data_IF_186164744546
#
_entry.id   IF_186164744546
#
_cell.length_a   1.000
_cell.length_b   1.000
_cell.length_c   1.000
_cell.angle_alpha   90.00
_cell.angle_beta   90.00
_cell.angle_gamma   90.00
#
_symmetry.space_group_name_H-M   'P 1'
#
loop_
_entity.id
_entity.type
_entity.pdbx_description
1 polymer ?
#
# COMPACT_ATOMS: atom_id res chain seq x y z
N UNK A 1 4.61 -20.28 49.50
CA UNK A 1 5.36 -19.39 49.02
C UNK A 1 5.51 -18.77 47.92
N UNK A 2 6.32 -19.86 47.13
CA UNK A 2 6.56 -19.89 45.46
C UNK A 2 5.57 -19.73 44.56
N UNK A 3 4.45 -20.45 45.06
CA UNK A 3 3.46 -20.62 44.26
C UNK A 3 2.26 -19.41 43.98
N UNK A 4 1.92 -18.64 45.05
CA UNK A 4 1.41 -17.34 44.78
C UNK A 4 2.24 -16.34 43.85
N UNK A 5 3.77 -16.56 44.47
CA UNK A 5 4.68 -15.49 43.36
C UNK A 5 4.43 -15.09 41.52
N UNK A 6 4.37 -16.51 41.20
CA UNK A 6 4.17 -17.27 39.92
C UNK A 6 2.41 -16.82 39.43
N UNK A 7 1.63 -16.46 40.27
CA UNK A 7 0.45 -16.27 39.85
C UNK A 7 0.65 -14.76 40.23
N UNK A 8 1.31 -13.50 40.54
CA UNK A 8 1.06 -12.22 40.59
C UNK A 8 1.72 -12.05 39.04
N UNK A 9 2.96 -12.47 38.74
CA UNK A 9 3.66 -12.36 37.53
C UNK A 9 3.21 -12.79 36.45
N UNK A 10 2.55 -13.78 36.39
CA UNK A 10 1.34 -13.88 35.21
C UNK A 10 -0.19 -12.80 35.54
N UNK A 11 -0.62 -12.85 36.47
CA UNK A 11 -1.80 -11.64 36.57
C UNK A 11 -1.55 -10.46 35.88
N UNK A 12 -0.10 -9.46 36.46
CA UNK A 12 0.71 -8.54 36.10
C UNK A 12 0.78 -8.43 34.23
N UNK A 13 1.18 -9.63 33.64
CA UNK A 13 1.61 -10.23 32.45
C UNK A 13 0.04 -10.19 31.37
N UNK A 14 -0.88 -10.52 32.07
CA UNK A 14 -2.36 -10.44 31.88
C UNK A 14 -2.66 -9.47 31.89
N UNK A 15 -2.73 -8.61 32.73
CA UNK A 15 -3.54 -7.06 32.75
C UNK A 15 -2.33 -6.17 31.59
N UNK A 16 -1.28 -6.31 32.01
CA UNK A 16 -0.03 -5.63 30.61
C UNK A 16 -0.80 -5.65 29.04
N UNK A 17 -1.36 -7.21 28.91
CA UNK A 17 -1.17 -7.35 27.15
C UNK A 17 -3.08 -7.08 27.42
N UNK A 18 -4.08 -7.30 28.49
CA UNK A 18 -5.29 -6.59 28.52
C UNK A 18 -5.54 -5.22 28.16
N UNK A 19 -4.62 -4.27 28.57
CA UNK A 19 -4.48 -3.16 28.22
C UNK A 19 -3.94 -2.43 26.79
N UNK A 20 -3.37 -3.21 26.00
CA UNK A 20 -3.11 -3.91 24.98
C UNK A 20 -4.02 -4.05 23.85
N UNK A 21 -4.69 -4.97 24.30
CA UNK A 21 -5.76 -5.62 23.63
C UNK A 21 -6.88 -4.22 23.50
N UNK A 22 -7.28 -3.49 24.41
CA UNK A 22 -8.01 -2.40 25.12
C UNK A 22 -7.27 -1.43 24.08
N UNK A 23 -6.23 -0.54 24.13
CA UNK A 23 -6.05 0.39 23.10
C UNK A 23 -6.05 -0.19 21.58
N UNK A 24 -5.83 -1.05 21.24
CA UNK A 24 -6.15 -1.74 19.67
C UNK A 24 -7.53 -1.66 19.43
N UNK A 25 -8.77 -1.83 20.48
CA UNK A 25 -9.87 -2.48 19.90
C UNK A 25 -10.91 -0.97 20.32
N UNK A 26 -10.14 0.33 20.43
CA UNK A 26 -10.71 1.89 20.99
C UNK A 26 -10.87 2.18 19.78
N UNK A 27 -9.69 2.17 18.64
CA UNK A 27 -9.17 2.46 17.41
C UNK A 27 -10.45 2.17 16.59
N UNK A 28 -11.24 1.02 16.10
CA UNK A 28 -12.12 0.83 15.64
C UNK A 28 -13.23 0.88 15.29
N UNK A 29 -13.94 1.65 16.02
CA UNK A 29 -15.30 1.47 16.73
C UNK A 29 -16.03 2.69 15.77
N UNK A 30 -15.81 3.39 14.85
CA UNK A 30 -16.42 4.79 14.00
C UNK A 30 -16.73 4.36 12.61
N UNK A 31 -16.71 3.73 12.23
CA UNK A 31 -17.13 3.08 10.85
C UNK A 31 -17.92 1.68 10.34
N UNK A 32 -19.11 1.42 10.51
CA UNK A 32 -19.83 0.47 10.42
C UNK A 32 -21.07 1.52 9.97
N UNK A 33 -21.73 1.80 8.78
CA UNK A 33 -22.69 2.04 8.13
C UNK A 33 -22.75 1.23 6.86
N UNK A 34 -23.64 0.20 7.07
CA UNK A 34 -24.20 -0.20 5.66
C UNK A 34 -23.65 -0.44 4.64
N UNK A 35 -23.37 -1.62 3.81
CA UNK A 35 -23.30 -3.02 2.47
C UNK A 35 -24.52 -3.67 2.60
N UNK A 36 -25.74 -3.05 1.57
CA UNK A 36 -26.49 -3.85 0.86
C UNK A 36 -26.19 -4.97 -0.03
N UNK A 37 -26.37 -5.88 -0.06
CA UNK A 37 -25.67 -7.37 -0.50
C UNK A 37 -26.14 -7.13 -2.39
N UNK A 38 -25.65 -8.16 -3.08
CA UNK A 38 -26.13 -8.64 -4.41
C UNK A 38 -25.45 -9.57 -4.75
N UNK A 39 -25.72 -11.13 -4.64
CA UNK A 39 -24.63 -12.30 -5.26
C UNK A 39 -25.08 -11.86 -6.67
N UNK A 40 -24.09 -13.20 -7.19
CA UNK A 40 -24.27 -13.23 -9.19
C UNK A 40 -23.31 -14.24 -8.89
N UNK A 41 -24.29 -15.16 -9.83
CA UNK A 41 -24.11 -16.69 -10.26
C UNK A 41 -22.81 -16.73 -11.14
N UNK A 42 -21.98 -17.38 -11.01
CA UNK A 42 -20.83 -18.26 -11.79
C UNK A 42 -20.92 -18.57 -13.57
N UNK A 43 -20.34 -18.43 -14.46
CA UNK A 43 -20.29 -18.76 -15.86
C UNK A 43 -20.76 -17.97 -16.99
N UNK A 44 -19.68 -16.94 -17.73
CA UNK A 44 -19.55 -17.27 -18.92
C UNK A 44 -18.75 -16.63 -19.29
N UNK A 45 -17.97 -16.71 -20.48
CA UNK A 45 -17.14 -16.44 -21.31
C UNK A 45 -15.41 -15.55 -21.20
N UNK A 46 -14.63 -15.89 -21.32
CA UNK A 46 -13.24 -15.92 -22.21
C UNK A 46 -13.68 -15.36 -23.50
N UNK A 47 -13.43 -14.22 -23.84
CA UNK A 47 -12.76 -13.94 -25.01
C UNK A 47 -13.89 -12.18 -25.53
N UNK A 48 -13.12 -10.81 -24.77
CA UNK A 48 -13.50 -9.96 -25.47
C UNK A 48 -12.16 -8.86 -25.18
N UNK A 49 -10.61 -8.77 -25.66
CA UNK A 49 -9.70 -8.19 -25.10
C UNK A 49 -9.05 -7.44 -26.68
N UNK A 50 -9.48 -6.28 -27.32
CA UNK A 50 -8.92 -5.75 -28.37
C UNK A 50 -9.78 -4.30 -28.43
N UNK A 51 -10.90 -3.82 -27.35
CA UNK A 51 -10.95 -2.62 -27.14
C UNK A 51 -11.12 -2.16 -25.81
N UNK A 52 -10.84 -0.69 -25.05
CA UNK A 52 -11.00 -1.03 -23.68
C UNK A 52 -12.55 -1.04 -23.04
N UNK A 53 -12.10 -2.30 -22.08
CA UNK A 53 -13.27 -2.84 -22.23
C UNK A 53 -14.17 -2.27 -20.65
N UNK A 54 -15.24 -1.32 -21.00
CA UNK A 54 -16.17 -1.01 -20.12
C UNK A 54 -17.50 -2.02 -20.56
N UNK A 55 -17.29 -2.81 -19.45
CA UNK A 55 -18.68 -4.05 -19.75
C UNK A 55 -20.28 -2.81 -20.03
N UNK A 56 -21.02 -3.11 -20.95
CA UNK A 56 -21.76 -2.22 -21.44
C UNK A 56 -22.68 -2.62 -19.73
N UNK A 57 -23.34 -2.08 -19.34
CA UNK A 57 -24.26 -2.43 -18.09
C UNK A 57 -25.48 -3.39 -18.64
N UNK A 58 -26.03 -4.40 -17.96
CA UNK A 58 -27.04 -4.89 -18.46
C UNK A 58 -28.78 -3.69 -18.79
N UNK A 59 -28.48 -2.71 -18.04
CA UNK A 59 -29.22 -1.88 -18.09
C UNK A 59 -29.29 -0.85 -19.47
N UNK A 60 -28.32 -1.16 -20.22
CA UNK A 60 -28.00 0.00 -21.23
C UNK A 60 -28.71 0.01 -22.55
N UNK A 61 -29.31 0.61 -23.07
CA UNK A 61 -30.26 0.46 -24.18
C UNK A 61 -29.40 -0.05 -25.25
N UNK A 62 -30.38 -0.97 -25.98
CA UNK A 62 -29.64 -1.94 -27.04
C UNK A 62 -28.50 -1.28 -27.86
N UNK A 63 -28.98 -0.06 -28.36
CA UNK A 63 -28.07 1.17 -29.26
C UNK A 63 -26.79 2.19 -28.30
N UNK A 64 -27.06 1.90 -27.23
CA UNK A 64 -25.60 2.56 -26.43
C UNK A 64 -24.51 3.06 -27.23
N UNK A 65 -24.17 4.18 -27.44
CA UNK A 65 -22.97 4.50 -28.08
C UNK A 65 -21.76 4.25 -27.35
N UNK A 66 -22.23 4.20 -26.07
CA UNK A 66 -21.05 3.80 -24.96
C UNK A 66 -20.31 5.15 -24.31
N UNK A 67 -20.34 5.36 -23.25
CA UNK A 67 -19.74 6.79 -22.84
C UNK A 67 -18.53 7.35 -23.14
N UNK A 68 -17.45 6.71 -24.23
CA UNK A 68 -16.67 6.53 -24.74
C UNK A 68 -16.77 7.71 -25.99
N UNK A 69 -18.08 7.45 -26.50
CA UNK A 69 -18.42 7.67 -27.99
C UNK A 69 -18.31 8.97 -27.98
N UNK A 70 -17.41 9.93 -29.40
CA UNK A 70 -18.00 11.24 -29.66
C UNK A 70 -19.52 11.14 -29.63
N UNK A 71 -20.32 10.40 -29.68
CA UNK A 71 -21.67 10.41 -29.99
C UNK A 71 -22.75 9.95 -28.14
N UNK A 72 -22.07 9.93 -27.77
CA UNK A 72 -22.21 9.94 -26.01
C UNK A 72 -22.92 11.00 -25.79
N UNK A 73 -24.21 11.04 -25.36
CA UNK A 73 -24.98 11.98 -24.58
C UNK A 73 -25.63 12.50 -25.78
N UNK A 74 -25.28 12.60 -27.18
CA UNK A 74 -25.60 13.64 -27.98
C UNK A 74 -26.50 12.60 -29.56
N UNK A 75 -26.63 11.39 -29.56
CA UNK A 75 -27.33 10.60 -30.29
C UNK A 75 -28.40 9.99 -29.74
N UNK A 76 -29.48 9.61 -30.69
CA UNK A 76 -30.91 9.56 -30.64
C UNK A 76 -31.01 8.79 -29.28
N UNK A 77 -30.34 7.40 -29.29
CA UNK A 77 -30.05 6.94 -28.32
C UNK A 77 -30.05 6.60 -27.25
N UNK A 78 -29.84 8.41 -26.54
CA UNK A 78 -29.38 8.86 -25.37
C UNK A 78 -30.63 9.88 -25.27
N UNK A 79 -31.46 9.71 -25.81
CA UNK A 79 -32.52 10.70 -25.72
C UNK A 79 -32.94 9.73 -24.46
N UNK A 80 -33.58 10.43 -23.55
CA UNK A 80 -34.45 10.01 -21.92
C UNK A 80 -32.97 9.26 -20.98
N UNK A 81 -31.78 8.82 -21.12
CA UNK A 81 -31.22 8.65 -20.64
C UNK A 81 -30.57 9.64 -19.11
N UNK A 82 -31.00 9.22 -18.26
CA UNK A 82 -30.62 9.55 -17.11
C UNK A 82 -28.66 10.28 -16.97
N UNK A 83 -28.26 9.71 -17.47
CA UNK A 83 -26.93 10.20 -17.44
C UNK A 83 -26.37 10.96 -18.69
N UNK A 84 -27.76 11.30 -19.73
CA UNK A 84 -27.19 11.46 -21.13
C UNK A 84 -26.17 13.66 -20.70
N UNK A 85 -26.41 14.01 -20.07
CA UNK A 85 -26.03 15.08 -20.36
C UNK A 85 -24.13 14.93 -19.68
N UNK A 86 -24.10 13.95 -18.79
CA UNK A 86 -22.82 13.44 -17.94
C UNK A 86 -22.07 12.82 -19.92
N UNK A 87 -22.52 12.17 -19.92
CA UNK A 87 -22.21 11.52 -21.44
C UNK A 87 -21.47 12.62 -22.20
N UNK A 88 -22.61 13.68 -22.69
CA UNK A 88 -22.67 14.67 -23.30
C UNK A 88 -21.42 15.70 -23.34
N UNK A 89 -21.37 15.96 -21.96
CA UNK A 89 -19.77 17.39 -21.36
C UNK A 89 -18.67 16.33 -20.75
N UNK A 90 -19.01 14.90 -20.65
CA UNK A 90 -17.23 14.07 -20.32
C UNK A 90 -16.46 13.91 -21.63
N UNK A 91 -15.21 14.65 -20.89
CA UNK A 91 -14.12 14.54 -22.51
C UNK A 91 -14.16 13.33 -23.33
N UNK A 92 -13.97 12.95 -23.96
CA UNK A 92 -13.74 11.92 -24.99
C UNK A 92 -12.46 11.46 -25.67
N UNK A 93 -12.03 10.39 -25.93
CA UNK A 93 -10.53 9.92 -26.49
C UNK A 93 -9.71 9.71 -25.00
N UNK A 94 -8.70 9.22 -25.40
CA UNK A 94 -7.27 9.02 -24.51
C UNK A 94 -7.28 10.20 -23.45
N UNK A 95 -7.31 10.11 -22.36
CA UNK A 95 -6.90 11.20 -21.26
C UNK A 95 -5.21 11.73 -21.53
N UNK A 96 -5.39 12.63 -22.13
CA UNK A 96 -4.14 13.68 -22.54
C UNK A 96 -2.72 13.58 -21.53
N UNK A 97 -3.15 13.62 -19.80
CA UNK A 97 -2.77 13.19 -19.11
C UNK A 97 -1.55 11.98 -18.87
N UNK A 98 -2.46 10.80 -19.48
CA UNK A 98 -1.63 9.76 -19.95
C UNK A 98 -0.76 9.37 -20.68
N UNK A 99 -0.16 10.37 -21.61
CA UNK A 99 0.83 10.25 -22.64
C UNK A 99 2.01 10.53 -21.90
N UNK A 100 1.61 11.96 -21.00
CA UNK A 100 2.80 12.58 -20.11
C UNK A 100 3.14 11.84 -19.00
N UNK A 101 1.90 10.58 -18.24
CA UNK A 101 2.61 9.94 -17.00
C UNK A 101 3.53 8.63 -18.22
N UNK A 102 3.04 8.60 -19.16
CA UNK A 102 3.91 7.37 -19.90
C UNK A 102 5.40 7.71 -20.06
N UNK A 103 5.61 8.96 -20.87
CA UNK A 103 6.67 9.67 -20.57
C UNK A 103 7.37 9.66 -19.55
N UNK A 104 7.33 10.50 -18.31
CA UNK A 104 7.33 10.56 -17.22
C UNK A 104 7.81 9.18 -16.75
N UNK A 105 7.33 8.30 -16.56
CA UNK A 105 7.55 6.61 -15.93
C UNK A 105 7.83 5.79 -16.89
N UNK A 106 8.87 6.45 -17.80
CA UNK A 106 9.77 5.38 -18.88
C UNK A 106 11.00 5.33 -18.31
N UNK A 107 11.26 6.40 -17.27
CA UNK A 107 12.84 6.66 -16.42
C UNK A 107 12.80 5.31 -15.72
N UNK A 108 12.01 5.37 -15.05
CA UNK A 108 11.61 4.35 -14.01
C UNK A 108 11.42 2.87 -14.60
N UNK A 109 12.83 1.74 -13.46
CA UNK A 109 12.83 0.30 -13.90
C UNK A 109 11.99 -0.06 -13.40
N UNK A 110 11.86 -0.71 -12.03
CA UNK A 110 10.85 -1.54 -11.41
C UNK A 110 10.22 -0.04 -10.64
N UNK A 111 8.84 -0.54 -10.65
CA UNK A 111 7.65 -0.31 -9.70
C UNK A 111 7.07 -0.74 -8.76
N UNK A 112 6.87 -1.12 -7.81
CA UNK A 112 6.44 -1.66 -6.53
C UNK A 112 5.34 -0.78 -5.99
N UNK A 113 4.30 -1.78 -5.80
CA UNK A 113 2.70 -0.77 -5.05
C UNK A 113 3.48 -1.83 -3.64
N UNK A 114 2.69 -1.19 -2.29
CA UNK A 114 2.87 -1.07 -1.45
C UNK A 114 1.45 -1.54 -0.73
N UNK A 115 0.81 -2.77 -0.94
CA UNK A 115 -0.84 -2.66 -0.23
C UNK A 115 -0.81 -3.09 0.99
N UNK A 116 -1.98 -2.81 1.17
CA UNK A 116 -2.48 -3.43 2.51
C UNK A 116 -3.86 -3.59 2.79
N UNK A 117 -4.42 -4.60 3.25
CA UNK A 117 -6.03 -5.06 3.48
C UNK A 117 -6.96 -4.09 4.69
N UNK A 118 -5.79 -3.51 5.58
CA UNK A 118 -6.73 -2.62 6.61
C UNK A 118 -5.47 -1.92 7.12
N UNK A 119 -5.88 -0.39 7.97
CA UNK A 119 -5.10 0.24 8.47
C UNK A 119 -4.28 -0.03 9.89
N UNK A 120 -2.70 0.26 10.05
CA UNK A 120 -2.07 -0.31 11.51
C UNK A 120 -1.71 -1.25 10.89
N UNK A 121 -1.55 -1.89 10.05
CA UNK A 121 -0.62 -2.91 10.05
C UNK A 121 0.97 -2.65 9.57
N UNK A 122 1.09 -1.45 9.51
CA UNK A 122 2.79 -0.70 9.37
C UNK A 122 3.31 -1.03 8.04
N UNK A 123 1.85 -0.55 7.18
CA UNK A 123 2.69 -0.47 5.46
C UNK A 123 3.76 0.00 5.29
N UNK A 124 3.47 1.89 5.72
CA UNK A 124 3.90 2.90 5.16
C UNK A 124 5.31 2.67 6.01
N UNK A 125 5.61 2.37 7.00
CA UNK A 125 6.89 1.60 8.41
C UNK A 125 7.40 0.69 7.10
N UNK A 126 6.95 -0.27 6.61
CA UNK A 126 7.54 -1.29 5.70
C UNK A 126 7.99 -0.60 4.26
N UNK A 127 7.46 0.26 3.50
CA UNK A 127 7.61 1.32 2.32
C UNK A 127 8.51 1.99 2.40
N UNK A 128 8.78 2.68 3.71
CA UNK A 128 10.09 3.48 4.30
C UNK A 128 11.60 2.70 4.70
N UNK A 129 11.19 1.84 4.92
CA UNK A 129 12.87 0.64 5.43
C UNK A 129 12.89 -0.24 4.22
N UNK A 130 11.93 -0.25 3.04
CA UNK A 130 12.30 -1.04 2.00
C UNK A 130 13.09 0.17 1.02
N UNK A 131 12.58 0.94 1.30
CA UNK A 131 13.51 2.57 0.15
C UNK A 131 14.59 2.77 0.73
N UNK A 132 14.92 2.93 2.06
CA UNK A 132 15.70 3.09 2.79
C UNK A 132 17.35 1.77 2.51
N UNK A 133 16.59 0.38 2.41
CA UNK A 133 17.38 -0.58 2.22
C UNK A 133 17.43 -0.72 0.52
N UNK A 134 16.59 -0.14 -0.14
CA UNK A 134 16.94 -0.74 -1.91
C UNK A 134 18.32 0.83 -1.60
N UNK A 135 18.17 2.27 -1.39
CA UNK A 135 18.86 3.18 -1.14
C UNK A 135 20.84 3.11 -0.54
N UNK A 136 20.71 2.53 0.29
CA UNK A 136 21.70 1.94 1.08
C UNK A 136 22.39 0.49 0.15
N UNK A 137 21.70 -0.04 -0.74
CA UNK A 137 22.12 -0.84 -1.88
C UNK A 137 22.39 0.00 -2.98
N UNK A 138 22.62 1.19 -2.90
CA UNK A 138 22.99 2.41 -3.94
C UNK A 138 22.37 2.45 -5.03
N UNK A 139 21.14 1.92 -4.91
CA UNK A 139 19.67 1.90 -6.50
C UNK A 139 19.53 3.71 -6.04
N UNK A 140 19.00 4.04 -7.05
CA UNK A 140 17.80 5.60 -7.57
C UNK A 140 16.34 4.72 -6.84
N UNK A 141 16.18 5.71 -5.71
CA UNK A 141 14.95 5.11 -5.40
C UNK A 141 13.82 6.25 -5.18
N UNK A 142 13.11 6.69 -5.49
CA UNK A 142 11.60 7.18 -5.39
C UNK A 142 10.48 6.47 -4.59
N UNK A 143 10.47 6.78 -3.24
CA UNK A 143 8.89 6.56 -2.60
C UNK A 143 7.89 8.31 -2.60
N UNK A 144 6.62 7.00 -3.33
CA UNK A 144 5.70 7.75 -3.75
C UNK A 144 5.15 7.30 -2.52
N UNK A 145 3.74 8.42 -1.90
CA UNK A 145 2.80 8.43 -0.70
C UNK A 145 1.62 8.32 -1.60
N UNK A 146 0.77 7.76 -1.86
CA UNK A 146 -0.12 7.79 -2.44
C UNK A 146 -1.48 7.19 -1.22
N UNK A 147 -1.71 7.50 0.33
CA UNK A 147 -2.33 7.27 1.13
C UNK A 147 -2.92 8.85 1.71
N UNK A 148 -3.45 9.41 0.68
CA UNK A 148 -4.47 10.67 0.45
C UNK A 148 -4.66 10.98 2.23
N UNK A 149 -5.55 10.02 2.92
CA UNK A 149 -6.10 10.16 3.28
C UNK A 149 -4.93 10.69 5.52
N UNK A 150 -4.40 9.85 5.24
CA UNK A 150 -3.53 9.64 6.57
C UNK A 150 -2.17 9.32 6.31
N UNK A 151 -1.06 10.67 5.28
CA UNK A 151 0.18 10.53 5.00
C UNK A 151 1.05 10.48 6.14
N UNK A 152 1.85 9.18 6.01
CA UNK A 152 3.08 9.21 7.24
C UNK A 152 4.13 8.96 6.96
N UNK A 153 4.50 9.47 5.40
CA UNK A 153 5.56 8.82 5.07
C UNK A 153 6.71 10.19 5.15
N UNK A 154 6.22 11.65 5.07
CA UNK A 154 6.87 12.66 5.64
C UNK A 154 7.57 12.72 7.05
N UNK A 155 6.77 12.12 7.79
CA UNK A 155 7.48 11.79 9.24
C UNK A 155 7.81 10.87 9.15
N UNK A 156 7.83 9.48 8.79
CA UNK A 156 8.95 8.78 9.32
C UNK A 156 10.26 8.55 8.69
N UNK A 157 10.49 9.59 7.87
CA UNK A 157 11.84 10.35 6.76
C UNK A 157 12.49 11.43 7.54
N UNK A 158 11.62 11.87 8.72
CA UNK A 158 12.00 12.91 9.27
C UNK A 158 12.02 14.30 8.49
N UNK A 159 11.31 13.90 7.24
CA UNK A 159 10.73 15.33 6.24
C UNK A 159 9.27 16.34 6.66
N UNK A 160 9.54 16.27 7.95
CA UNK A 160 7.97 16.86 8.63
C UNK A 160 8.19 19.00 8.28
N UNK A 161 7.70 19.46 7.72
CA UNK A 161 7.35 20.57 7.38
C UNK A 161 8.38 21.16 5.62
N UNK A 162 8.81 19.91 5.46
CA UNK A 162 9.38 20.26 3.92
C UNK A 162 8.05 20.24 3.10
N UNK A 163 8.24 21.59 1.96
CA UNK A 163 7.85 21.20 0.56
C UNK A 163 7.65 21.31 -0.18
N UNK A 164 6.93 21.03 -1.36
CA UNK A 164 7.64 20.43 -2.75
C UNK A 164 7.86 21.79 -3.57
N UNK A 165 8.81 21.72 -3.90
CA UNK A 165 9.18 22.57 -5.13
C UNK A 165 9.08 22.35 -6.38
N UNK A 166 8.76 23.44 -7.05
CA UNK A 166 8.49 23.39 -8.45
C UNK A 166 9.49 24.20 -8.89
N UNK A 167 9.77 23.37 -10.17
CA UNK A 167 11.44 23.60 -11.26
C UNK A 167 10.74 23.74 -12.72
N UNK A 168 11.38 24.16 -13.59
CA UNK A 168 11.24 24.14 -14.89
C UNK A 168 10.95 22.73 -15.23
N UNK A 169 11.46 21.80 -14.88
CA UNK A 169 11.35 20.10 -15.42
C UNK A 169 9.72 19.51 -14.75
N UNK A 170 9.42 20.26 -13.70
CA UNK A 170 8.35 19.53 -12.84
C UNK A 170 8.47 20.08 -11.34
N UNK A 171 7.85 19.25 -10.54
CA UNK A 171 7.67 19.17 -9.03
C UNK A 171 9.33 18.26 -9.12
N UNK A 172 10.36 18.89 -8.07
CA UNK A 172 11.10 18.23 -7.26
C UNK A 172 10.57 17.48 -6.56
N UNK A 173 11.36 16.21 -6.24
CA UNK A 173 10.66 15.23 -4.79
C UNK A 173 11.74 15.67 -3.60
N UNK A 174 11.37 15.47 -2.58
CA UNK A 174 12.18 16.01 -1.44
C UNK A 174 12.96 14.70 -0.82
N UNK A 175 14.17 15.28 -0.80
CA UNK A 175 15.02 14.31 -0.76
C UNK A 175 15.44 13.44 0.30
N UNK A 176 15.40 12.42 1.11
CA UNK A 176 16.17 12.08 2.27
C UNK A 176 17.70 12.08 2.49
N UNK A 177 17.92 11.38 1.40
CA UNK A 177 19.50 10.89 1.04
C UNK A 177 19.99 11.47 -0.47
N UNK A 178 20.89 11.67 -1.25
CA UNK A 178 21.26 11.98 -2.18
C UNK A 178 20.43 11.06 -3.59
N UNK A 179 20.15 9.33 -2.93
CA UNK A 179 19.51 8.63 -3.73
C UNK A 179 18.19 8.36 -3.57
N UNK A 180 17.68 9.19 -2.58
CA UNK A 180 16.23 8.23 -1.81
C UNK A 180 15.56 9.82 -2.40
N UNK A 181 14.84 10.12 -3.09
CA UNK A 181 13.47 11.30 -3.28
C UNK A 181 12.50 10.89 -3.22
N UNK A 182 11.22 11.04 -1.83
CA UNK A 182 10.23 11.01 -1.73
C UNK A 182 9.04 12.17 -2.30
N UNK A 183 7.93 11.85 -2.45
CA UNK A 183 6.93 12.66 -2.48
C UNK A 183 5.51 12.66 -1.90
N UNK A 184 4.87 13.18 -1.10
CA UNK A 184 3.77 13.27 -0.50
C UNK A 184 2.73 13.79 -0.62
N UNK A 185 1.60 13.97 -0.57
CA UNK A 185 0.90 14.68 -0.10
C UNK A 185 0.71 15.85 1.22
N UNK A 186 1.52 15.06 2.16
CA UNK A 186 1.91 15.60 3.26
C UNK A 186 2.71 17.22 3.30
N UNK A 187 3.58 16.63 2.12
CA UNK A 187 4.06 17.83 1.45
C UNK A 187 3.61 18.99 1.54
N UNK A 188 2.01 19.06 1.04
CA UNK A 188 0.89 20.08 0.48
C UNK A 188 -0.10 20.88 1.39
N UNK A 189 -0.05 20.09 2.74
CA UNK A 189 -1.08 20.20 3.86
C UNK A 189 -0.13 21.57 4.19
N UNK A 190 -1.35 22.68 4.54
CA UNK A 190 -0.68 23.46 5.61
C UNK A 190 -0.34 23.50 7.24
N UNK A 191 -0.89 22.20 7.43
CA UNK A 191 -0.96 22.03 8.88
C UNK A 191 -0.90 20.10 9.02
N UNK A 192 -0.19 19.90 9.56
CA UNK A 192 -0.43 18.22 9.02
C UNK A 192 -1.30 17.59 10.37
N UNK A 193 -2.22 18.33 11.31
CA UNK A 193 -3.10 18.25 11.74
C UNK A 193 -5.28 18.19 10.95
N UNK A 194 -4.23 18.86 9.81
CA UNK A 194 -5.41 18.90 8.93
C UNK A 194 -6.17 17.63 8.57
N UNK A 195 -7.41 17.32 8.83
CA UNK A 195 -8.18 16.21 7.93
C UNK A 195 -8.10 16.19 6.49
N UNK A 196 -7.69 15.72 5.49
CA UNK A 196 -8.12 15.77 4.10
C UNK A 196 -9.16 14.77 3.61
N UNK A 197 -10.28 15.44 3.77
CA UNK A 197 -11.37 16.02 3.15
C UNK A 197 -11.77 15.44 1.72
N UNK A 198 -11.11 14.85 0.99
CA UNK A 198 -11.07 14.84 -0.41
C UNK A 198 -12.35 13.95 -1.32
N UNK A 199 -12.82 14.62 -1.69
CA UNK A 199 -13.55 13.90 -3.60
C UNK A 199 -12.93 12.61 -4.25
N UNK A 200 -13.28 11.48 -4.40
CA UNK A 200 -12.14 10.78 -5.36
C UNK A 200 -11.51 11.41 -6.46
N UNK A 201 -12.52 11.95 -7.39
CA UNK A 201 -12.35 12.82 -8.47
C UNK A 201 -11.04 13.58 -8.46
N UNK A 202 -10.41 14.03 -7.10
CA UNK A 202 -9.78 15.54 -6.50
C UNK A 202 -8.12 14.25 -6.15
N UNK A 203 -8.58 12.74 -5.58
CA UNK A 203 -8.01 12.39 -5.09
C UNK A 203 -6.99 11.46 -6.61
N UNK A 204 -7.74 11.09 -7.34
CA UNK A 204 -7.24 10.50 -8.57
C UNK A 204 -6.42 11.68 -9.77
N UNK A 205 -7.20 13.08 -9.45
CA UNK A 205 -6.32 14.16 -10.10
C UNK A 205 -5.01 14.30 -9.58
N UNK A 206 -4.82 14.04 -7.82
CA UNK A 206 -3.53 14.34 -7.68
C UNK A 206 -2.27 12.94 -7.31
N UNK A 207 -2.99 11.99 -7.66
CA UNK A 207 -2.44 10.74 -7.65
C UNK A 207 -1.79 10.98 -9.57
N UNK A 208 -2.42 11.19 -10.38
CA UNK A 208 -1.93 11.53 -11.96
C UNK A 208 -1.33 12.94 -12.06
N UNK A 209 -1.51 13.62 -11.19
CA UNK A 209 -0.49 14.49 -10.65
C UNK A 209 0.89 14.32 -10.67
N UNK A 210 0.93 13.48 -9.48
CA UNK A 210 2.60 13.04 -8.91
C UNK A 210 2.92 12.56 -10.19
N UNK A 211 1.71 11.29 -10.50
CA UNK A 211 3.11 10.84 -11.73
C UNK A 211 3.32 11.35 -12.52
N UNK A 212 2.94 12.12 -13.60
CA UNK A 212 2.71 13.36 -14.26
C UNK A 212 4.18 14.43 -14.09
N UNK A 213 3.91 15.27 -12.94
CA UNK A 213 4.50 16.58 -12.57
C UNK A 213 6.10 16.41 -11.59
N UNK A 214 5.81 15.25 -11.55
CA UNK A 214 7.24 15.08 -10.52
C UNK A 214 8.43 14.67 -11.47
N UNK A 215 9.35 15.20 -11.13
CA UNK A 215 10.62 15.12 -12.06
C UNK A 215 11.59 14.07 -10.79
N UNK A 216 11.43 12.87 -11.31
CA UNK A 216 12.25 12.16 -10.50
C UNK A 216 13.68 11.13 -10.85
N UNK A 217 14.01 12.28 -12.42
CA UNK A 217 15.17 11.78 -13.20
C UNK A 217 15.33 10.10 -13.53
N UNK A 218 16.08 9.27 -13.30
CA UNK A 218 16.68 8.14 -13.64
C UNK A 218 16.39 7.36 -12.46
N UNK A 219 15.24 6.44 -12.42
CA UNK A 219 15.12 5.73 -10.80
C UNK A 219 15.46 4.24 -11.16
N UNK A 220 15.99 3.09 -10.56
CA UNK A 220 16.20 2.00 -10.34
C UNK A 220 14.68 1.26 -9.89
N UNK A 221 14.16 1.97 -8.63
CA UNK A 221 13.12 1.87 -7.65
C UNK A 221 11.42 2.95 -7.74
N UNK A 222 10.65 2.61 -8.02
CA UNK A 222 9.73 3.62 -7.32
C UNK A 222 8.50 2.67 -6.67
N UNK A 223 9.06 3.11 -5.60
CA UNK A 223 7.79 2.74 -4.18
C UNK A 223 7.00 3.51 -4.43
N UNK A 224 5.69 2.54 -4.08
CA UNK A 224 4.19 3.20 -4.33
C UNK A 224 4.17 3.16 -2.73
N UNK A 225 3.34 3.82 -1.72
CA UNK A 225 2.79 3.66 -0.23
C UNK A 225 1.55 3.70 -0.72
N UNK A 226 0.12 2.92 -0.67
CA UNK A 226 -1.22 3.20 -1.34
C UNK A 226 -1.85 3.25 -0.16
N UNK A 227 -3.40 3.43 -0.34
CA UNK A 227 -4.09 3.66 1.11
C UNK A 227 -4.26 1.94 1.02
N UNK A 228 -4.74 2.00 2.50
CA UNK A 228 -5.15 0.29 3.00
C UNK A 228 -6.90 0.32 2.64
N UNK A 229 -6.82 -0.77 2.39
CA UNK A 229 -8.27 -1.54 1.65
C UNK A 229 -8.20 -1.57 0.52
N UNK A 230 -9.24 -2.07 -0.56
CA UNK A 230 -9.44 -1.82 -2.00
C UNK A 230 -10.09 -0.42 -2.50
N UNK A 231 -9.66 0.39 -2.20
CA UNK A 231 -10.09 1.10 -2.66
C UNK A 231 -9.90 2.16 -4.17
N UNK A 232 -10.56 3.11 -4.52
CA UNK A 232 -10.92 3.45 -6.43
C UNK A 232 -9.11 4.41 -6.52
N UNK A 233 -8.35 4.39 -5.35
CA UNK A 233 -7.27 4.95 -5.93
C UNK A 233 -6.22 4.02 -6.14
N UNK A 234 -6.52 2.46 -5.56
CA UNK A 234 -4.85 1.67 -6.21
C UNK A 234 -5.84 0.92 -7.31
N UNK A 235 -7.37 1.09 -8.01
CA UNK A 235 -8.02 0.76 -9.48
C UNK A 235 -6.74 2.22 -10.42
N UNK A 236 -6.89 3.30 -9.53
CA UNK A 236 -6.25 4.58 -10.45
C UNK A 236 -4.83 4.41 -10.68
N UNK A 237 -4.14 3.88 -9.82
CA UNK A 237 -2.46 4.10 -10.08
C UNK A 237 -2.37 2.39 -10.93
N UNK A 238 -3.12 1.60 -10.73
CA UNK A 238 -2.88 0.50 -11.99
C UNK A 238 -2.94 1.01 -13.04
N UNK A 239 -4.06 1.42 -13.40
CA UNK A 239 -4.83 1.97 -14.30
C UNK A 239 -3.89 3.16 -15.24
N UNK A 240 -3.27 3.88 -14.59
CA UNK A 240 -2.26 5.05 -15.29
C UNK A 240 -0.91 4.27 -15.13
N UNK A 241 -0.46 3.64 -14.25
CA UNK A 241 0.83 2.93 -14.60
C UNK A 241 0.91 1.63 -15.74
N UNK A 242 -0.31 1.38 -15.84
CA UNK A 242 -0.06 0.17 -16.93
C UNK A 242 0.69 -0.15 -17.64
N UNK A 243 0.62 1.52 -18.82
CA UNK A 243 1.39 1.42 -20.13
C UNK A 243 3.16 1.45 -20.33
N UNK A 244 3.36 1.83 -18.91
CA UNK A 244 4.65 1.77 -18.42
C UNK A 244 4.90 0.51 -17.20
N UNK A 245 4.61 -0.34 -17.14
CA UNK A 245 4.50 -1.94 -16.94
C UNK A 245 4.52 -1.92 -15.21
N UNK A 246 3.89 -2.64 -14.37
CA UNK A 246 3.92 -2.36 -13.04
C UNK A 246 4.58 -3.83 -12.51
N UNK A 247 5.86 -3.78 -11.61
CA UNK A 247 6.57 -5.44 -11.69
C UNK A 247 5.67 -5.71 -10.72
N UNK A 248 4.98 -5.29 -9.72
CA UNK A 248 3.82 -6.00 -9.32
C UNK A 248 3.53 -5.18 -7.92
N UNK A 249 3.16 -5.97 -6.83
CA UNK A 249 2.61 -5.42 -5.16
C UNK A 249 2.97 -6.47 -4.31
N UNK A 250 3.67 -5.95 -3.10
CA UNK A 250 3.82 -6.20 -1.81
C UNK A 250 2.15 -6.16 -1.01
N UNK A 251 2.16 -7.00 -0.51
CA UNK A 251 0.92 -7.10 0.65
C UNK A 251 1.07 -7.31 2.05
N UNK A 252 1.32 -6.35 2.86
CA UNK A 252 1.33 -6.18 4.33
C UNK A 252 0.15 -6.63 5.28
N UNK A 253 0.53 -7.07 5.89
CA UNK A 253 -0.16 -7.36 7.09
C UNK A 253 -0.24 -7.97 8.61
N UNK A 254 -1.07 -8.42 9.26
CA UNK A 254 -0.68 -8.89 10.52
C UNK A 254 -0.99 -10.52 10.75
N UNK A 255 -0.69 -11.24 11.76
CA UNK A 255 -1.43 -12.64 12.08
C UNK A 255 -2.61 -12.80 12.58
N UNK A 256 -3.22 -11.49 12.60
CA UNK A 256 -4.42 -11.33 13.40
C UNK A 256 -5.32 -12.08 12.42
N UNK A 257 -5.91 -13.29 12.45
CA UNK A 257 -7.18 -14.20 11.43
C UNK A 257 -8.28 -12.72 10.89
N UNK A 258 -8.88 -11.88 11.58
CA UNK A 258 -9.47 -10.81 10.62
C UNK A 258 -8.63 -9.94 9.96
N UNK A 259 -7.16 -10.11 9.79
CA UNK A 259 -6.77 -9.55 8.85
C UNK A 259 -6.57 -9.95 7.82
N UNK A 260 -6.28 -11.41 7.44
CA UNK A 260 -6.33 -12.66 7.07
C UNK A 260 -7.18 -12.55 5.99
N UNK A 261 -8.57 -11.92 6.23
CA UNK A 261 -9.53 -11.53 5.29
C UNK A 261 -9.62 -10.75 4.71
N UNK A 262 -9.30 -9.96 5.09
CA UNK A 262 -8.73 -8.43 4.27
C UNK A 262 -7.33 -8.67 2.82
N UNK A 263 -6.38 -9.50 3.50
CA UNK A 263 -5.55 -9.50 2.05
C UNK A 263 -5.74 -10.77 1.70
N UNK A 264 -7.10 -11.37 1.97
CA UNK A 264 -7.76 -12.53 0.91
C UNK A 264 -8.60 -11.76 -0.45
N UNK A 265 -8.96 -10.65 0.24
CA UNK A 265 -9.91 -9.74 -0.72
C UNK A 265 -8.38 -8.47 -1.40
N UNK A 266 -7.77 -8.13 -0.89
CA UNK A 266 -6.46 -7.65 -1.36
C UNK A 266 -5.68 -8.29 -2.76
N UNK A 267 -5.36 -9.69 -2.24
CA UNK A 267 -5.09 -10.77 -3.47
C UNK A 267 -5.84 -10.83 -4.35
N UNK A 268 -7.10 -10.71 -4.40
CA UNK A 268 -8.36 -11.30 -5.26
C UNK A 268 -8.59 -10.00 -6.12
N UNK A 269 -8.40 -8.60 -5.53
CA UNK A 269 -8.23 -7.68 -6.13
C UNK A 269 -7.31 -7.56 -7.26
N UNK A 270 -6.15 -7.68 -6.93
CA UNK A 270 -4.88 -7.84 -7.66
C UNK A 270 -4.74 -8.95 -8.69
N UNK A 271 -5.29 -10.01 -8.67
CA UNK A 271 -5.86 -11.01 -9.81
C UNK A 271 -6.83 -10.39 -10.67
N UNK A 272 -8.00 -9.58 -10.14
CA UNK A 272 -8.81 -8.87 -11.51
C UNK A 272 -8.10 -7.98 -11.84
N UNK A 273 -7.50 -6.67 -11.44
CA UNK A 273 -6.81 -6.01 -12.20
C UNK A 273 -5.58 -6.39 -13.02
N UNK A 274 -5.31 -7.72 -12.63
CA UNK A 274 -4.13 -8.38 -13.60
C UNK A 274 -2.72 -8.15 -13.03
N UNK A 275 -2.69 -7.08 -11.44
CA UNK A 275 -1.54 -6.93 -11.23
C UNK A 275 -0.92 -8.03 -10.11
N UNK A 276 0.48 -8.19 -9.87
CA UNK A 276 1.45 -9.38 -9.96
C UNK A 276 1.49 -9.18 -8.88
N UNK A 277 1.12 -10.41 -7.45
CA UNK A 277 1.53 -9.97 -6.45
C UNK A 277 2.66 -10.93 -6.07
N UNK A 278 3.92 -10.18 -5.66
CA UNK A 278 5.29 -10.40 -5.75
C UNK A 278 5.45 -10.81 -4.12
N UNK A 279 4.16 -10.48 -3.39
CA UNK A 279 4.30 -11.35 -2.00
C UNK A 279 3.69 -10.52 -0.45
N UNK A 280 3.59 -11.69 0.01
CA UNK A 280 2.87 -11.09 1.43
C UNK A 280 3.77 -11.66 2.86
N UNK A 281 3.92 -10.03 3.17
CA UNK A 281 4.87 -9.63 4.22
C UNK A 281 3.77 -9.70 5.49
N UNK A 282 4.06 -10.68 6.55
CA UNK A 282 3.44 -10.73 7.86
C UNK A 282 3.84 -9.55 9.30
N UNK A 283 3.80 -8.41 9.27
CA UNK A 283 4.63 -7.80 10.05
C UNK A 283 3.38 -7.90 11.86
N UNK A 284 4.41 -7.67 12.22
CA UNK A 284 4.07 -7.32 13.99
C UNK A 284 4.17 -8.93 14.31
N UNK A 285 4.61 -9.46 13.95
CA UNK A 285 4.63 -11.48 14.04
C UNK A 285 4.74 -12.44 15.48
N UNK A 286 5.59 -11.44 16.27
CA UNK A 286 6.30 -12.28 17.64
C UNK A 286 6.99 -10.83 17.85
N UNK A 287 6.85 -11.34 19.78
CA UNK A 287 7.31 -10.23 20.29
C UNK A 287 8.61 -10.82 20.83
N UNK A 288 9.28 -10.36 21.20
CA UNK A 288 11.23 -10.76 21.56
C UNK A 288 11.18 -10.27 22.83
N UNK A 289 10.92 -10.37 24.05
CA UNK A 289 11.31 -9.51 25.40
C UNK A 289 12.44 -10.31 25.84
N UNK A 290 13.30 -9.20 26.81
CA UNK A 290 14.70 -10.22 27.69
C UNK A 290 13.74 -10.38 28.89
N UNK A 291 13.78 -11.51 29.38
CA UNK A 291 13.52 -11.62 30.38
C UNK A 291 14.37 -11.35 31.66
N UNK A 292 13.80 -10.46 32.37
CA UNK A 292 14.75 -9.59 33.54
C UNK A 292 14.53 -10.47 34.46
N UNK A 293 14.42 -11.17 35.09
CA UNK A 293 14.42 -12.68 35.71
C UNK A 293 15.32 -13.66 35.84
N UNK A 294 15.45 -14.09 34.52
CA UNK A 294 16.40 -15.08 34.12
C UNK A 294 16.99 -14.94 33.40
N UNK A 295 18.90 -14.49 33.33
CA UNK A 295 19.65 -14.56 32.76
C UNK A 295 19.90 -14.85 31.34
N UNK A 296 19.76 -13.97 30.82
CA UNK A 296 20.34 -14.35 29.14
C UNK A 296 19.23 -15.09 28.16
N UNK A 297 18.10 -15.62 28.73
CA UNK A 297 17.07 -15.92 28.23
C UNK A 297 16.07 -15.59 27.43
N UNK A 298 15.99 -15.72 26.51
CA UNK A 298 14.94 -14.71 25.10
C UNK A 298 14.03 -15.57 24.77
N UNK A 299 12.81 -14.90 25.29
CA UNK A 299 11.13 -15.93 24.89
C UNK A 299 10.99 -15.17 23.88
N UNK A 300 10.26 -16.48 23.22
CA UNK A 300 9.80 -15.84 21.78
C UNK A 300 8.27 -16.13 22.05
N UNK A 301 7.14 -15.06 22.33
CA UNK A 301 5.72 -15.23 22.26
C UNK A 301 5.20 -14.88 20.67
N UNK A 302 4.10 -15.66 19.69
CA UNK A 302 3.80 -15.43 18.99
C UNK A 302 3.05 -14.16 19.65
N UNK A 303 2.33 -13.46 18.64
CA UNK A 303 1.69 -12.01 19.24
C UNK A 303 0.29 -12.87 19.08
N UNK A 304 -0.13 -13.39 18.09
CA UNK A 304 -1.85 -14.36 17.47
C UNK A 304 -1.44 -15.71 17.11
N UNK A 305 -2.76 -16.33 17.92
CA UNK A 305 -2.65 -17.78 17.73
C UNK A 305 -2.09 -18.19 16.16
N UNK A 306 -1.18 -18.79 15.51
CA UNK A 306 -0.76 -19.29 14.70
C UNK A 306 -1.27 -20.59 14.09
N UNK A 307 -1.41 -21.60 15.33
CA UNK A 307 -2.36 -22.43 14.74
C UNK A 307 -2.79 -23.73 13.87
N UNK A 308 -3.47 -22.49 13.33
CA UNK A 308 -4.28 -22.70 11.87
C UNK A 308 -3.24 -22.10 10.96
N UNK A 309 -2.25 -22.54 10.89
CA UNK A 309 -0.86 -22.07 9.90
C UNK A 309 -0.91 -20.50 9.42
N UNK A 310 -1.02 -19.50 10.09
CA UNK A 310 -1.41 -18.28 9.77
C UNK A 310 -1.06 -17.45 8.20
N UNK A 311 -0.60 -16.17 7.87
CA UNK A 311 -0.26 -15.76 6.64
C UNK A 311 0.29 -17.07 5.84
N UNK A 312 1.38 -17.72 6.02
CA UNK A 312 2.23 -18.85 5.64
C UNK A 312 0.78 -19.54 4.75
N UNK A 313 -0.24 -20.51 5.58
CA UNK A 313 -1.00 -21.19 4.77
C UNK A 313 -2.46 -20.60 3.85
N UNK A 314 -2.40 -19.27 4.02
CA UNK A 314 -3.09 -18.11 3.34
C UNK A 314 -2.14 -18.20 1.80
N UNK A 315 -1.11 -17.79 1.78
CA UNK A 315 -0.14 -17.51 0.62
C UNK A 315 -0.58 -19.34 -0.30
N UNK A 316 -0.68 -20.24 0.83
CA UNK A 316 -0.26 -20.88 -0.21
C UNK A 316 -1.21 -21.78 -0.68
N UNK A 317 -2.91 -21.29 0.35
CA UNK A 317 -4.20 -21.16 -0.27
C UNK A 317 -4.77 -20.29 -1.82
N UNK A 318 -4.25 -19.49 -1.67
CA UNK A 318 -4.41 -18.07 -2.83
C UNK A 318 -3.33 -18.11 -3.71
N UNK A 319 -2.13 -18.86 -3.45
CA UNK A 319 -0.71 -19.28 -5.02
C UNK A 319 -0.05 -18.04 -5.07
N UNK A 320 0.21 -17.71 -3.82
CA UNK A 320 0.62 -15.90 -3.83
C UNK A 320 2.21 -16.57 -2.64
N UNK A 321 3.50 -15.74 -3.43
CA UNK A 321 4.39 -15.97 -2.43
C UNK A 321 4.12 -15.44 -1.14
N UNK A 322 5.06 -16.00 -0.24
CA UNK A 322 5.15 -15.54 1.11
C UNK A 322 6.43 -14.99 1.43
N UNK A 323 6.60 -13.65 1.39
CA UNK A 323 8.19 -13.30 1.90
C UNK A 323 8.60 -13.45 3.00
N UNK A 324 8.44 -13.13 4.17
CA UNK A 324 8.53 -13.23 5.41
C UNK A 324 8.00 -12.55 6.30
N UNK A 325 8.08 -12.71 7.65
CA UNK A 325 7.80 -12.56 8.74
C UNK A 325 8.39 -10.77 9.48
N UNK A 326 8.10 -10.24 9.81
CA UNK A 326 9.09 -9.26 10.80
C UNK A 326 8.36 -9.18 12.01
N UNK A 327 8.89 -9.13 13.40
CA UNK A 327 8.65 -9.46 14.33
C UNK A 327 8.56 -7.97 14.92
N UNK A 328 7.54 -7.72 16.20
CA UNK A 328 7.44 -6.58 16.59
C UNK A 328 8.44 -5.80 17.35
N UNK A 329 9.37 -4.69 17.11
CA UNK A 329 10.22 -4.08 17.62
C UNK A 329 9.75 -3.25 18.02
N UNK A 330 10.09 -2.60 19.00
CA UNK A 330 10.16 -1.05 19.53
C UNK A 330 11.41 -0.05 18.87
N UNK A 331 12.61 -0.72 18.58
CA UNK A 331 13.59 0.14 18.12
C UNK A 331 12.76 0.29 16.52
N UNK A 332 12.57 -0.39 15.86
CA UNK A 332 11.62 -0.31 14.84
C UNK A 332 10.66 0.87 14.79
N UNK A 333 9.81 1.04 15.79
CA UNK A 333 8.97 1.91 15.96
C UNK A 333 9.45 3.48 16.07
N UNK A 334 10.59 3.14 16.79
CA UNK A 334 11.58 4.33 16.98
C UNK A 334 12.45 4.86 16.29
N UNK A 335 13.22 4.37 15.38
CA UNK A 335 13.89 4.59 13.79
C UNK A 335 12.52 5.01 13.20
N UNK A 336 11.08 4.81 12.89
CA UNK A 336 10.32 5.44 12.31
C UNK A 336 9.81 6.88 12.98
N UNK A 337 9.93 6.61 14.04
CA UNK A 337 9.04 8.37 14.65
C UNK A 337 10.66 8.82 14.52
N UNK A 338 11.42 8.74 14.70
CA UNK A 338 12.75 9.36 14.29
C UNK A 338 13.45 9.85 13.06
N UNK A 339 12.45 9.38 12.17
CA UNK A 339 13.34 9.32 10.58
C UNK A 339 14.21 8.48 9.98
N UNK A 340 14.74 7.81 10.60
CA UNK A 340 15.51 6.84 10.48
C UNK A 340 15.59 5.30 9.35
N UNK A 341 16.65 4.89 8.90
CA UNK A 341 16.72 3.54 8.59
C UNK A 341 17.05 2.77 9.90
N UNK A 342 16.03 1.70 10.01
CA UNK A 342 16.77 0.44 11.20
C UNK A 342 17.69 -0.25 10.47
N UNK A 343 17.92 0.00 9.28
CA UNK A 343 19.44 -1.19 9.08
C UNK A 343 20.83 0.01 9.78
N UNK A 344 20.79 1.41 9.85
CA UNK A 344 22.19 1.71 10.66
C UNK A 344 21.87 2.01 11.86
N UNK A 345 20.75 1.75 12.67
CA UNK A 345 20.54 1.84 13.86
C UNK A 345 20.82 -0.06 14.47
N UNK A 346 22.46 0.03 15.04
CA UNK A 346 22.50 -1.21 15.80
C UNK A 346 21.80 -1.92 16.86
N UNK A 347 20.76 -1.01 17.15
CA UNK A 347 19.63 -1.44 18.43
C UNK A 347 18.20 -2.07 17.45
N UNK A 348 18.43 -1.76 16.22
CA UNK A 348 17.22 -2.86 15.35
C UNK A 348 17.68 -4.03 15.05
N UNK A 349 18.13 -5.46 16.58
CA UNK A 349 18.58 -6.11 15.72
C UNK A 349 18.02 -7.45 15.50
N UNK A 350 16.52 -7.39 15.43
CA UNK A 350 15.48 -8.27 15.32
C UNK A 350 14.59 -7.85 13.77
N UNK A 351 14.52 -6.94 13.89
CA UNK A 351 13.35 -6.22 12.42
C UNK A 351 14.66 -6.10 11.41
N UNK A 352 15.41 -5.58 11.44
CA UNK A 352 16.65 -5.08 10.44
C UNK A 352 17.25 -6.43 9.74
N UNK A 353 17.34 -7.61 10.92
CA UNK A 353 17.86 -8.84 9.67
C UNK A 353 16.79 -9.76 8.82
N UNK A 354 15.72 -9.80 9.89
CA UNK A 354 14.08 -9.93 9.18
C UNK A 354 13.45 -9.08 7.99
N UNK A 355 13.69 -7.96 7.77
CA UNK A 355 13.49 -7.21 6.90
C UNK A 355 14.51 -6.99 5.26
N UNK A 356 15.95 -7.54 5.98
CA UNK A 356 16.78 -7.56 5.22
C UNK A 356 16.72 -9.33 4.13
N UNK A 357 16.25 -10.08 5.04
CA UNK A 357 15.78 -11.54 4.22
C UNK A 357 14.37 -11.29 3.58
N UNK A 358 13.88 -10.63 3.57
CA UNK A 358 12.26 -10.37 2.93
C UNK A 358 12.93 -9.68 1.49
N UNK A 359 13.61 -8.55 1.66
CA UNK A 359 14.40 -7.41 0.53
C UNK A 359 14.80 -8.26 -0.34
N UNK A 360 15.80 -9.64 0.51
CA UNK A 360 16.65 -10.08 -0.38
C UNK A 360 15.85 -11.09 -1.51
N UNK A 361 14.88 -11.27 -0.88
CA UNK A 361 13.98 -12.46 -1.69
C UNK A 361 13.12 -11.41 -2.73
N UNK A 362 12.48 -10.48 -2.34
CA UNK A 362 11.94 -9.73 -3.14
C UNK A 362 12.79 -9.37 -4.73
N UNK A 363 14.08 -8.72 -4.66
CA UNK A 363 15.08 -8.69 -5.35
C UNK A 363 15.46 -9.62 -6.45
N UNK A 364 15.67 -10.96 -5.63
CA UNK A 364 15.93 -12.21 -6.14
C UNK A 364 14.75 -12.37 -7.25
N UNK A 365 13.56 -12.05 -7.07
CA UNK A 365 11.90 -12.52 -7.76
C UNK A 365 12.28 -11.28 -8.77
N UNK A 366 12.61 -10.24 -8.62
CA UNK A 366 13.30 -9.71 -9.68
C UNK A 366 14.42 -9.29 -10.79
N UNK A 367 14.84 -10.47 -10.60
CA UNK A 367 16.50 -10.94 -11.18
C UNK A 367 16.92 -9.49 -10.93
N UNK A 368 17.12 -8.51 -10.24
CA UNK A 368 18.09 -7.81 -10.17
C UNK A 368 19.54 -8.31 -9.17
N UNK A 369 20.21 -7.87 -9.86
CA UNK A 369 21.80 -8.60 -9.27
C UNK A 369 22.28 -7.03 -9.06
N UNK A 370 23.34 -6.68 -8.14
CA UNK A 370 24.09 -5.84 -8.42
C UNK A 370 24.99 -5.58 -9.69
N UNK A 371 24.85 -4.45 -10.60
CA UNK A 371 25.89 -4.52 -11.51
C UNK A 371 27.29 -4.13 -10.94
#
# INVERSE_FOLDING_TARGET
MLMNFCLDVVLDFVNKLSCLRFCVLSANQRYMGEAGGFRVSSSERVREMENGGYEVPENANEHCPGPQSESAGKSDACEGCPNQQICATAPKGPDPDLAAIIERMATVKHKILVLSGKGGVGKSTFSAQLSFALAAMDFQVGLLDIDICGPSIPKMLGLEGQEIHQSNLGWSPVYVESNLGVMSIGFMLPHPDEAVIWRGPRKNGIIKQFLKDVYWGELDFLVVDAPPGTSDEHISIVQFLQATGIDGAIIVTTPQQVSLIDVRKEVSFCKKVGLQVLGVVENMSAMREKCPEMLNLIAFSEVFDSSAGGGVKMCMDMGVPFLGKVPLDPQLCKAAEEGRSCFDDSKCQISAPALKTIIEKLLSQLEVSKI
#
